data_IF_977263824798
#
_entry.id   IF_977263824798
#
_cell.length_a   1.000
_cell.length_b   1.000
_cell.length_c   1.000
_cell.angle_alpha   90.00
_cell.angle_beta   90.00
_cell.angle_gamma   90.00
#
_symmetry.space_group_name_H-M   'P 1'
#
loop_
_entity.id
_entity.type
_entity.pdbx_description
1 polymer ?
#
# COMPACT_ATOMS: atom_id res chain seq x y z
N UNK A 1 -6.32 11.14 6.09
CA UNK A 1 -6.59 9.64 6.12
C UNK A 1 -7.00 9.22 7.69
N UNK A 2 -7.78 7.93 7.81
CA UNK A 2 -8.07 7.08 8.68
C UNK A 2 -7.25 7.12 10.10
N UNK A 3 -7.41 7.46 11.10
CA UNK A 3 -6.81 7.65 12.09
C UNK A 3 -5.82 5.98 12.71
N UNK A 4 -7.37 5.20 12.14
CA UNK A 4 -6.58 3.82 12.27
C UNK A 4 -5.57 3.37 11.18
N UNK A 5 -5.99 3.78 10.14
CA UNK A 5 -4.67 3.06 8.76
C UNK A 5 -3.55 3.71 9.53
N UNK A 6 -3.12 4.65 10.33
CA UNK A 6 -2.19 5.27 10.46
C UNK A 6 -1.48 4.31 11.57
N UNK A 7 -2.27 3.81 12.64
CA UNK A 7 -2.15 2.95 13.82
C UNK A 7 -1.63 1.79 13.31
N UNK A 8 -2.20 1.07 12.37
CA UNK A 8 -1.98 -0.21 11.52
C UNK A 8 -0.48 0.25 11.24
N UNK A 9 -0.26 1.04 9.94
CA UNK A 9 0.78 1.49 9.42
C UNK A 9 2.20 1.55 10.40
N UNK A 10 1.56 1.92 12.03
CA UNK A 10 3.27 2.17 12.77
C UNK A 10 3.45 1.02 13.24
N UNK A 11 2.68 -0.67 13.58
CA UNK A 11 2.92 -1.31 13.91
C UNK A 11 3.72 -2.35 12.97
N UNK A 12 3.25 -2.25 11.59
CA UNK A 12 3.27 -3.15 10.73
C UNK A 12 4.67 -3.00 10.36
N UNK A 13 5.54 -1.08 10.27
CA UNK A 13 6.94 -0.66 10.17
C UNK A 13 7.86 -1.29 11.12
N UNK A 14 6.89 -1.53 12.51
CA UNK A 14 7.81 -2.16 14.07
C UNK A 14 7.89 -3.54 13.88
N UNK A 15 7.49 -4.30 12.53
CA UNK A 15 7.67 -5.60 12.32
C UNK A 15 6.62 -6.30 13.07
N UNK A 16 5.68 -6.06 13.52
CA UNK A 16 4.53 -6.39 14.44
C UNK A 16 3.44 -7.12 13.43
N UNK A 17 3.08 -8.45 13.83
CA UNK A 17 2.14 -9.02 13.07
C UNK A 17 0.90 -8.41 13.63
N UNK A 18 -0.03 -8.34 12.37
CA UNK A 18 -1.48 -7.10 12.31
C UNK A 18 -2.16 -8.73 12.42
N UNK A 19 -2.96 -9.41 13.07
CA UNK A 19 -3.98 -10.05 12.60
C UNK A 19 -4.72 -9.21 11.92
N UNK A 20 -5.55 -9.33 10.40
CA UNK A 20 -6.30 -8.78 9.95
C UNK A 20 -7.49 -10.14 9.95
N UNK A 21 -7.82 -11.10 10.19
CA UNK A 21 -8.61 -11.55 9.77
C UNK A 21 -10.36 -11.42 11.66
N UNK A 22 -9.73 -10.46 12.18
CA UNK A 22 -10.30 -9.85 13.13
C UNK A 22 -10.76 -8.34 13.03
N UNK A 23 -10.24 -8.26 11.44
CA UNK A 23 -10.82 -6.53 11.04
C UNK A 23 -11.84 -6.72 10.80
N UNK A 24 -12.88 -6.02 11.12
CA UNK A 24 -14.04 -5.81 10.75
C UNK A 24 -14.46 -5.14 9.33
N UNK A 25 -13.39 -3.83 8.98
CA UNK A 25 -13.67 -2.80 7.87
C UNK A 25 -12.48 -3.40 7.03
N UNK A 26 -13.14 -3.84 6.11
CA UNK A 26 -12.16 -4.20 4.94
C UNK A 26 -11.21 -2.77 4.06
N UNK A 27 -12.45 -1.57 4.19
CA UNK A 27 -11.37 -0.40 3.84
C UNK A 27 -10.48 -0.15 4.60
N UNK A 28 -9.85 -0.33 5.60
CA UNK A 28 -8.33 -0.57 6.53
C UNK A 28 -7.81 -1.28 5.91
N UNK A 29 -7.59 -2.53 5.73
CA UNK A 29 -6.64 -3.28 4.74
C UNK A 29 -6.48 -2.69 3.73
N UNK A 30 -7.54 -2.53 2.55
CA UNK A 30 -7.56 -1.47 1.19
C UNK A 30 -6.59 -0.68 1.40
N UNK A 31 -6.69 0.34 2.34
CA UNK A 31 -6.00 1.28 2.63
C UNK A 31 -4.43 1.39 3.23
N UNK A 32 -4.03 0.49 4.08
CA UNK A 32 -2.76 0.14 4.33
C UNK A 32 -2.28 -0.53 2.77
N UNK A 33 -3.00 -1.16 2.05
CA UNK A 33 -2.04 -2.20 0.95
C UNK A 33 -1.77 -0.53 -0.04
N UNK A 34 -2.77 0.28 -0.28
CA UNK A 34 -2.63 1.36 -1.20
C UNK A 34 -1.76 2.04 -0.51
N UNK A 35 -1.57 2.43 0.66
CA UNK A 35 -0.46 3.11 1.42
C UNK A 35 0.83 2.79 1.25
N UNK A 36 1.01 1.87 1.63
CA UNK A 36 2.23 0.91 1.40
C UNK A 36 3.02 0.88 -0.02
N UNK A 37 2.05 0.62 -1.22
CA UNK A 37 2.26 1.00 -2.78
C UNK A 37 2.96 1.98 -2.69
N UNK A 38 2.26 3.51 -2.53
CA UNK A 38 2.38 4.12 -2.34
C UNK A 38 3.75 4.72 -1.69
N UNK A 39 3.85 4.36 -0.71
CA UNK A 39 5.33 4.86 0.05
C UNK A 39 6.82 4.07 -0.42
N UNK A 40 6.64 3.04 -1.11
CA UNK A 40 7.60 2.50 -1.59
C UNK A 40 8.77 3.42 -2.62
N UNK A 41 10.35 3.01 -2.04
CA UNK A 41 11.46 4.09 -2.56
C UNK A 41 10.91 3.74 -3.97
N UNK A 42 10.60 3.16 -4.93
CA UNK A 42 10.19 2.73 -6.14
C UNK A 42 9.03 2.92 -6.36
N UNK A 43 8.34 2.95 -7.29
CA UNK A 43 7.10 2.94 -7.82
C UNK A 43 6.96 1.33 -8.32
N UNK A 44 5.81 0.20 -7.89
CA UNK A 44 5.75 -1.17 -8.11
C UNK A 44 5.73 -1.47 -9.58
N UNK A 45 5.60 -0.45 -10.63
CA UNK A 45 6.24 -0.43 -12.04
C UNK A 45 7.15 -0.39 -12.23
N UNK A 46 8.35 0.64 -11.19
CA UNK A 46 9.59 0.96 -11.18
C UNK A 46 9.94 1.79 -12.47
N UNK A 47 10.57 2.58 -12.55
CA UNK A 47 10.71 3.80 -13.31
C UNK A 47 10.86 3.39 -14.55
N UNK A 48 11.49 2.26 -15.23
CA UNK A 48 12.11 2.21 -16.34
C UNK A 48 11.07 1.51 -17.20
N UNK A 49 9.93 1.10 -16.79
CA UNK A 49 8.38 0.47 -17.36
C UNK A 49 7.14 1.34 -17.83
N UNK A 50 7.83 2.88 -17.13
CA UNK A 50 6.57 4.11 -17.29
C UNK A 50 6.60 4.16 -18.73
N UNK A 51 7.41 4.45 -19.84
CA UNK A 51 7.27 4.54 -20.90
C UNK A 51 6.65 3.81 -21.57
N UNK A 52 6.78 2.15 -21.68
CA UNK A 52 6.06 1.10 -21.84
C UNK A 52 4.37 1.27 -21.45
N UNK A 53 4.41 1.57 -20.12
CA UNK A 53 3.06 1.31 -19.47
C UNK A 53 2.07 2.42 -20.09
N UNK A 54 2.67 3.80 -19.93
CA UNK A 54 2.15 4.75 -20.91
C UNK A 54 1.77 4.95 -21.95
N UNK A 55 2.73 4.15 -23.07
CA UNK A 55 2.32 4.25 -24.63
C UNK A 55 1.37 4.14 -25.19
N UNK A 56 0.79 4.29 -26.16
CA UNK A 56 -0.42 3.96 -26.54
C UNK A 56 0.24 2.32 -27.48
N UNK A 57 -0.71 1.27 -27.57
CA UNK A 57 -0.69 0.39 -28.47
C UNK A 57 -1.65 0.69 -29.63
N UNK A 58 -0.48 0.96 -30.46
CA UNK A 58 -0.54 1.82 -32.21
C UNK A 58 -0.13 0.71 -32.90
#
# INVERSE_FOLDING_TARGET
MSSEINAYKYKLDQGVNVDFDQEENPHNVAGLIKLYLRELPEPLMTWDMYDPFIMPQT
#
